data_IF_629905848707
#
_entry.id   IF_629905848707
#
_cell.length_a   1.000
_cell.length_b   1.000
_cell.length_c   1.000
_cell.angle_alpha   90.00
_cell.angle_beta   90.00
_cell.angle_gamma   90.00
#
_symmetry.space_group_name_H-M   'P 1'
#
loop_
_entity.id
_entity.type
_entity.pdbx_description
1 polymer ?
#
# COMPACT_ATOMS: atom_id res chain seq x y z
N UNK A 1 21.62 6.65 4.36
CA UNK A 1 20.79 5.69 3.72
C UNK A 1 19.08 6.05 3.31
N UNK A 2 19.09 5.38 4.67
CA UNK A 2 17.88 5.21 5.28
C UNK A 2 17.53 6.52 6.17
N UNK A 3 17.71 7.88 5.20
CA UNK A 3 16.96 9.31 5.85
C UNK A 3 15.43 9.49 5.73
N UNK A 4 14.90 9.57 7.00
CA UNK A 4 13.53 9.89 7.26
C UNK A 4 12.99 11.13 5.98
N UNK A 5 12.09 10.76 5.92
CA UNK A 5 11.34 12.01 4.94
C UNK A 5 11.55 13.17 5.72
N UNK A 6 11.23 14.70 5.35
CA UNK A 6 10.94 15.67 6.58
C UNK A 6 9.38 15.77 6.50
N UNK A 7 9.16 16.25 7.63
CA UNK A 7 7.15 16.36 7.86
C UNK A 7 6.44 16.95 6.77
N UNK A 8 7.21 17.82 6.89
CA UNK A 8 7.13 19.03 6.10
C UNK A 8 6.68 18.97 4.82
N UNK A 9 7.70 18.21 4.25
CA UNK A 9 7.94 17.90 2.77
C UNK A 9 6.73 16.75 2.67
N UNK A 10 6.45 15.70 3.32
CA UNK A 10 5.46 14.77 3.47
C UNK A 10 4.36 15.47 3.49
N UNK A 11 3.42 16.20 4.15
CA UNK A 11 2.39 16.78 4.16
C UNK A 11 2.31 17.72 3.26
N UNK A 12 3.30 18.08 2.53
CA UNK A 12 3.11 19.49 1.04
C UNK A 12 3.29 18.50 -0.01
N UNK A 13 3.68 17.50 -0.57
CA UNK A 13 3.04 16.36 -0.99
C UNK A 13 1.72 15.51 -0.55
N UNK A 14 1.33 15.29 -0.05
CA UNK A 14 -0.18 15.33 0.53
C UNK A 14 -0.87 16.27 -0.19
N UNK A 15 -0.66 17.49 0.34
CA UNK A 15 -1.20 18.64 -0.10
C UNK A 15 -1.59 18.94 -1.72
N UNK A 16 -0.51 18.40 -2.20
CA UNK A 16 -0.11 18.91 -4.11
C UNK A 16 -0.96 17.58 -4.59
N UNK A 17 -0.58 16.44 -3.83
CA UNK A 17 -1.55 15.33 -4.70
C UNK A 17 -3.23 15.38 -4.95
N UNK A 18 -3.38 15.48 -3.38
CA UNK A 18 -4.79 16.07 -3.17
C UNK A 18 -5.32 17.21 -4.28
N UNK A 19 -4.76 18.33 -4.30
CA UNK A 19 -5.38 19.66 -5.06
C UNK A 19 -5.27 19.64 -6.34
N UNK A 20 -3.88 18.57 -7.30
CA UNK A 20 -4.09 17.89 -8.60
C UNK A 20 -4.57 16.65 -9.31
N UNK A 21 -5.82 16.15 -7.99
CA UNK A 21 -6.83 15.28 -8.17
C UNK A 21 -5.12 13.97 -8.66
N UNK A 22 -3.74 13.81 -8.24
CA UNK A 22 -3.22 12.40 -8.21
C UNK A 22 -3.27 11.62 -7.04
N UNK A 23 -2.71 10.34 -7.37
CA UNK A 23 -2.80 9.10 -6.15
C UNK A 23 -1.53 9.40 -5.31
N UNK A 24 -1.52 9.90 -4.23
CA UNK A 24 -0.15 9.76 -3.15
C UNK A 24 -0.24 8.13 -3.16
N UNK A 25 0.87 7.20 -3.44
CA UNK A 25 0.87 6.06 -3.04
C UNK A 25 2.47 5.93 -2.38
N UNK A 26 2.23 5.34 -0.85
CA UNK A 26 3.11 5.06 -0.31
C UNK A 26 4.25 3.43 -0.27
N UNK A 27 5.51 3.96 -0.51
CA UNK A 27 5.81 2.35 -0.45
C UNK A 27 6.34 1.98 0.83
N UNK A 28 5.63 1.15 1.63
CA UNK A 28 5.73 0.66 3.26
C UNK A 28 6.59 -0.79 2.72
N UNK A 29 6.73 -1.15 1.93
CA UNK A 29 7.16 -2.71 1.61
C UNK A 29 8.54 -2.70 2.86
N UNK A 30 8.95 -1.56 3.08
CA UNK A 30 9.82 -1.99 4.39
C UNK A 30 9.05 -1.03 5.91
N UNK A 31 9.28 0.11 5.41
CA UNK A 31 8.58 1.43 6.58
C UNK A 31 7.61 0.78 7.49
N UNK A 32 6.82 -0.18 6.56
CA UNK A 32 5.30 -0.65 7.29
C UNK A 32 5.77 -1.46 8.83
N UNK A 33 6.67 -1.60 8.80
CA UNK A 33 7.04 -2.70 10.00
C UNK A 33 7.23 -1.44 11.43
N UNK A 34 7.37 -0.12 10.90
CA UNK A 34 8.15 1.36 11.97
C UNK A 34 6.91 1.29 13.14
N UNK A 35 5.68 1.08 13.13
CA UNK A 35 4.95 1.46 13.95
C UNK A 35 4.02 0.17 13.88
N UNK A 36 2.75 0.01 14.84
CA UNK A 36 1.63 -0.88 14.65
C UNK A 36 0.84 -0.93 12.97
N UNK A 37 1.01 0.50 12.77
CA UNK A 37 0.15 0.85 11.88
C UNK A 37 0.75 1.64 10.67
N UNK A 38 2.07 1.23 10.53
CA UNK A 38 2.79 1.67 9.27
C UNK A 38 3.54 3.28 9.81
N UNK A 39 4.63 2.93 8.85
CA UNK A 39 5.57 4.75 8.80
C UNK A 39 4.07 6.01 8.89
N UNK A 40 3.49 5.38 7.60
CA UNK A 40 2.10 6.70 7.26
C UNK A 40 2.00 7.24 8.65
N UNK A 41 1.59 6.58 9.94
CA UNK A 41 0.64 7.33 11.38
C UNK A 41 1.61 8.17 11.37
N UNK A 42 2.88 7.55 11.63
CA UNK A 42 3.76 9.11 12.10
C UNK A 42 4.25 9.92 11.15
N UNK A 43 3.55 10.30 10.03
CA UNK A 43 3.65 11.58 9.57
C UNK A 43 2.13 12.07 9.11
N UNK A 44 1.29 11.53 9.85
CA UNK A 44 -0.37 11.76 10.41
C UNK A 44 -1.06 11.51 8.64
N UNK A 45 -0.47 11.30 7.74
CA UNK A 45 -1.10 11.49 6.58
C UNK A 45 -1.74 10.37 6.34
N UNK A 46 -2.98 10.01 5.29
CA UNK A 46 -3.21 8.52 4.58
C UNK A 46 -3.51 9.23 3.18
N UNK A 47 -2.73 8.05 2.94
CA UNK A 47 -2.44 8.10 1.13
C UNK A 47 -3.69 7.13 0.37
N UNK A 48 -3.55 7.48 -0.30
CA UNK A 48 -4.54 6.45 -1.54
C UNK A 48 -4.12 5.32 -1.92
N UNK A 49 -2.87 4.99 -1.92
CA UNK A 49 -2.70 3.39 -1.94
C UNK A 49 -1.39 3.16 -0.83
N UNK A 50 -0.93 1.91 -0.62
CA UNK A 50 0.12 1.56 -0.01
C UNK A 50 0.52 0.20 -0.79
N UNK A 51 1.74 0.26 -0.47
CA UNK A 51 2.49 -1.18 -0.95
C UNK A 51 2.87 -1.58 -0.38
N UNK A 52 2.59 -3.36 -0.07
CA UNK A 52 2.87 -3.60 1.30
C UNK A 52 4.05 -5.26 0.75
N UNK A 53 4.98 -5.59 1.20
CA UNK A 53 5.73 -6.84 1.24
C UNK A 53 6.68 -7.31 2.52
N UNK A 54 7.45 -8.23 2.34
CA UNK A 54 8.50 -8.59 3.30
C UNK A 54 7.76 -9.18 4.52
N UNK A 55 7.93 -8.75 5.51
CA UNK A 55 7.25 -9.09 6.94
C UNK A 55 5.88 -9.71 6.95
N UNK A 56 5.16 -9.19 5.82
CA UNK A 56 3.69 -9.37 5.88
C UNK A 56 3.50 -10.48 5.73
N UNK A 57 4.43 -11.62 5.06
CA UNK A 57 4.63 -13.22 4.29
C UNK A 57 4.92 -13.68 5.36
N UNK A 58 5.72 -13.64 6.38
CA UNK A 58 6.41 -14.35 7.69
C UNK A 58 7.15 -14.88 7.49
N UNK A 59 8.26 -14.41 5.80
CA UNK A 59 9.37 -14.84 5.47
C UNK A 59 9.17 -15.35 4.30
N UNK A 60 7.95 -15.98 3.79
CA UNK A 60 7.71 -16.57 2.33
C UNK A 60 7.39 -15.35 1.18
N UNK A 61 7.50 -15.86 0.30
CA UNK A 61 6.78 -14.53 -0.90
C UNK A 61 5.60 -13.90 -0.41
N UNK A 62 5.98 -12.53 -0.88
CA UNK A 62 4.66 -11.90 -0.72
C UNK A 62 4.71 -10.42 -1.10
N UNK A 63 3.44 -9.71 -1.73
CA UNK A 63 2.97 -8.53 -2.24
C UNK A 63 1.64 -8.23 -2.04
N UNK A 64 1.50 -6.92 -1.58
CA UNK A 64 -0.13 -6.04 -1.22
C UNK A 64 0.02 -5.31 -1.78
N UNK A 65 -1.25 -4.66 -2.42
CA UNK A 65 -1.39 -3.24 -2.54
C UNK A 65 -2.65 -3.22 -1.62
N UNK A 66 -3.21 -2.11 -1.38
CA UNK A 66 -4.13 -1.57 -0.23
C UNK A 66 -4.21 -0.10 -0.53
N UNK A 67 -5.68 0.21 -0.11
CA UNK A 67 -5.74 1.67 -0.04
C UNK A 67 -7.40 1.87 -0.12
N UNK A 68 -7.69 3.17 -0.75
CA UNK A 68 -8.84 3.41 -0.89
C UNK A 68 -9.77 2.87 -1.41
N UNK A 69 -11.14 1.92 -1.41
CA UNK A 69 -12.00 1.41 -1.34
C UNK A 69 -12.41 2.18 -3.44
N UNK A 70 -12.93 3.22 -3.40
CA UNK A 70 -12.64 3.56 -4.94
C UNK A 70 -11.59 3.80 -5.47
N UNK A 71 -10.45 3.51 -5.37
CA UNK A 71 -9.59 3.88 -5.97
C UNK A 71 -9.30 2.12 -6.50
N UNK A 72 -9.63 1.32 -5.64
CA UNK A 72 -9.02 -0.50 -5.56
C UNK A 72 -10.70 -1.08 -6.77
N UNK A 73 -11.71 -0.12 -6.91
CA UNK A 73 -12.34 -0.65 -7.39
C UNK A 73 -12.28 -0.88 -9.32
N UNK A 74 -11.10 -0.90 -9.86
CA UNK A 74 -10.50 -0.68 -11.05
C UNK A 74 -9.96 -2.43 -10.72
N UNK A 75 -10.24 -2.93 -9.61
CA UNK A 75 -9.64 -4.38 -9.69
C UNK A 75 -10.84 -5.30 -9.42
N UNK A 76 -12.22 -4.78 -9.18
CA UNK A 76 -13.13 -5.28 -9.03
C UNK A 76 -13.61 -6.01 -9.96
N UNK A 77 -13.64 -7.76 -9.96
CA UNK A 77 -14.04 -8.72 -10.96
C UNK A 77 -15.38 -8.86 -11.29
N UNK A 78 -16.13 -8.37 -10.22
CA UNK A 78 -17.68 -8.14 -10.23
C UNK A 78 -18.49 -6.76 -11.17
N UNK A 79 -17.61 -6.10 -11.34
CA UNK A 79 -17.87 -4.90 -11.87
C UNK A 79 -18.34 -4.83 -13.46
N UNK A 80 -19.31 -4.01 -13.64
CA UNK A 80 -19.77 -4.51 -15.37
C UNK A 80 -19.03 -4.68 -16.28
N UNK A 81 -17.88 -3.78 -15.95
CA UNK A 81 -16.74 -4.00 -16.99
C UNK A 81 -15.45 -3.78 -15.84
N UNK A 82 -14.76 -4.99 -15.66
CA UNK A 82 -13.42 -5.05 -15.15
C UNK A 82 -12.42 -4.26 -15.87
N UNK A 83 -11.55 -2.90 -15.35
CA UNK A 83 -10.82 -2.01 -15.91
C UNK A 83 -9.63 -2.56 -15.77
N UNK A 84 -9.30 -3.14 -14.77
CA UNK A 84 -7.83 -3.62 -14.32
C UNK A 84 -7.45 -5.29 -13.66
N UNK A 85 -7.72 -6.42 -14.96
CA UNK A 85 -7.55 -7.66 -14.57
C UNK A 85 -6.36 -7.55 -13.35
N UNK A 86 -6.57 -8.15 -12.64
CA UNK A 86 -5.14 -8.33 -11.61
C UNK A 86 -5.32 -10.02 -11.41
N UNK A 87 -4.20 -11.18 -11.47
CA UNK A 87 -3.85 -12.53 -11.93
C UNK A 87 -2.54 -12.79 -11.03
N UNK A 88 -2.76 -13.80 -10.58
CA UNK A 88 -1.27 -14.71 -9.95
C UNK A 88 -1.21 -15.75 -9.77
N UNK A 89 -0.70 -17.07 -10.09
CA UNK A 89 -0.75 -18.50 -10.14
C UNK A 89 -0.25 -18.76 -8.15
N UNK A 90 0.43 -17.61 -7.31
CA UNK A 90 0.49 -18.00 -6.53
C UNK A 90 -0.04 -16.61 -5.15
N UNK A 91 -0.61 -16.18 -6.24
CA UNK A 91 -1.14 -14.88 -5.36
C UNK A 91 -1.80 -14.96 -3.83
N UNK A 92 -2.09 -14.92 -2.97
CA UNK A 92 -2.62 -15.04 -1.91
C UNK A 92 -2.30 -17.11 -1.49
N UNK A 93 -1.68 -17.54 -1.87
CA UNK A 93 -0.88 -18.77 -1.75
C UNK A 93 -1.11 -19.05 0.02
N UNK A 94 -1.84 -20.18 0.20
CA UNK A 94 -1.98 -20.73 1.81
C UNK A 94 -0.95 -20.59 2.80
N UNK A 95 0.26 -20.76 2.02
CA UNK A 95 1.38 -21.15 2.82
C UNK A 95 1.55 -19.28 3.31
N UNK A 96 1.45 -18.80 2.66
CA UNK A 96 2.14 -17.45 2.31
C UNK A 96 1.02 -16.71 3.79
N UNK A 97 -0.14 -16.80 3.50
CA UNK A 97 -1.61 -16.25 4.09
C UNK A 97 -1.13 -16.89 5.73
N UNK A 98 -1.12 -17.94 5.60
CA UNK A 98 -1.14 -18.42 7.12
C UNK A 98 0.38 -18.61 7.74
N UNK A 99 1.22 -18.17 7.47
CA UNK A 99 2.57 -17.34 7.99
C UNK A 99 2.71 -15.94 8.39
N UNK A 100 1.69 -15.13 7.73
CA UNK A 100 2.01 -13.90 7.57
C UNK A 100 0.45 -13.61 9.00
N UNK A 101 1.38 -13.46 9.95
CA UNK A 101 0.09 -13.22 11.38
C UNK A 101 1.09 -12.07 11.68
#
# INVERSE_FOLDING_TARGET
GLNPADPEFVRAIRDWTTKNGSLLVLDEVITFRSTYSGLQTKYGITPDLTAMGKMIGGGFPIGAVAGRSEVMEVLNPRAKKVLFPHSGTFSANPITLTAGR
#
